data_IF_299942333472
#
_entry.id   IF_299942333472
#
_cell.length_a   1.000
_cell.length_b   1.000
_cell.length_c   1.000
_cell.angle_alpha   90.00
_cell.angle_beta   90.00
_cell.angle_gamma   90.00
#
_symmetry.space_group_name_H-M   'P 1'
#
loop_
_entity.id
_entity.type
_entity.pdbx_description
1 polymer ?
#
# COMPACT_ATOMS: atom_id res chain seq x y z
N UNK A 1 -15.04 19.49 0.61
CA UNK A 1 -14.46 18.57 1.21
C UNK A 1 -14.75 17.25 0.32
N UNK A 2 -13.94 16.11 0.13
CA UNK A 2 -13.90 15.30 -0.29
C UNK A 2 -14.67 14.20 0.89
N UNK A 3 -15.58 13.33 0.85
CA UNK A 3 -15.82 12.55 2.55
C UNK A 3 -14.70 11.37 2.39
N UNK A 4 -15.04 10.63 3.02
CA UNK A 4 -13.95 9.53 3.15
C UNK A 4 -14.26 8.73 2.69
N UNK A 5 -15.85 8.50 2.38
CA UNK A 5 -15.94 7.28 1.49
C UNK A 5 -15.17 7.36 -0.18
N UNK A 6 -15.47 8.89 -0.40
CA UNK A 6 -14.90 9.33 -1.74
C UNK A 6 -13.40 8.85 -1.79
N UNK A 7 -12.59 9.45 -0.44
CA UNK A 7 -10.97 9.13 -0.98
C UNK A 7 -10.97 7.80 -0.72
N UNK A 8 -11.70 6.54 0.18
CA UNK A 8 -11.34 5.39 0.12
C UNK A 8 -11.30 4.89 -1.23
N UNK A 9 -12.78 5.06 -1.73
CA UNK A 9 -12.69 4.75 -3.46
C UNK A 9 -11.66 4.38 -4.37
N UNK A 10 -11.05 6.15 -4.22
CA UNK A 10 -9.80 6.74 -4.81
C UNK A 10 -8.91 5.55 -4.55
N UNK A 11 -8.39 5.70 -3.40
CA UNK A 11 -7.26 4.67 -2.51
C UNK A 11 -7.32 3.50 -3.41
N UNK A 12 -8.45 2.85 -3.44
CA UNK A 12 -8.31 1.14 -3.48
C UNK A 12 -8.04 1.39 -5.25
N UNK A 13 -8.79 1.71 -6.12
CA UNK A 13 -8.97 2.10 -7.22
C UNK A 13 -6.88 1.96 -7.67
N UNK A 14 -6.66 3.22 -7.44
CA UNK A 14 -5.26 3.64 -7.08
C UNK A 14 -4.27 2.61 -6.64
N UNK A 15 -4.91 1.55 -5.36
CA UNK A 15 -3.66 0.80 -5.21
C UNK A 15 -3.85 -0.59 -5.73
N UNK A 16 -4.85 -1.10 -5.85
CA UNK A 16 -5.03 -2.34 -6.90
C UNK A 16 -4.33 -2.18 -8.62
N UNK A 17 -4.53 -0.97 -9.14
CA UNK A 17 -3.80 -0.55 -10.43
C UNK A 17 -2.62 -0.55 -10.30
N UNK A 18 -1.96 0.03 -9.59
CA UNK A 18 -0.88 -0.06 -9.14
C UNK A 18 -0.61 -1.31 -9.05
N UNK A 19 -0.93 -2.40 -7.88
CA UNK A 19 -0.65 -3.61 -7.62
C UNK A 19 -0.52 -4.50 -8.98
N UNK A 20 -1.09 -4.05 -9.90
CA UNK A 20 -1.25 -4.68 -11.40
C UNK A 20 0.00 -4.70 -12.44
N UNK A 21 -0.04 -2.97 -12.17
CA UNK A 21 0.87 -2.38 -13.43
C UNK A 21 2.47 -1.88 -12.90
N UNK A 22 2.41 -1.57 -11.57
CA UNK A 22 3.75 -0.71 -10.81
C UNK A 22 3.82 -0.90 -9.84
N UNK A 23 3.59 -2.71 -9.44
CA UNK A 23 4.03 -2.57 -7.52
C UNK A 23 5.30 -2.11 -6.87
N UNK A 24 6.54 -1.92 -7.68
CA UNK A 24 7.20 -0.87 -7.04
C UNK A 24 7.00 0.47 -6.52
N UNK A 25 5.57 0.83 -7.15
CA UNK A 25 5.61 2.54 -6.89
C UNK A 25 4.81 1.90 -5.12
N UNK A 26 3.84 1.28 -5.18
CA UNK A 26 3.15 1.45 -3.71
C UNK A 26 3.99 1.25 -2.17
N UNK A 27 5.48 1.37 -2.40
CA UNK A 27 6.46 1.54 -1.43
C UNK A 27 6.28 2.70 -1.12
N UNK A 28 5.60 4.01 -1.54
CA UNK A 28 5.51 5.26 -1.43
C UNK A 28 4.15 5.59 -0.42
N UNK A 29 3.22 4.54 -0.47
CA UNK A 29 2.01 4.46 0.59
C UNK A 29 2.19 4.70 1.89
N UNK A 30 3.66 3.47 2.53
CA UNK A 30 4.00 3.47 3.31
C UNK A 30 4.61 3.82 3.88
N UNK A 31 4.53 4.49 5.40
CA UNK A 31 5.82 5.35 6.06
C UNK A 31 6.13 4.17 7.24
N UNK A 32 7.68 4.99 7.74
CA UNK A 32 8.40 4.22 8.43
C UNK A 32 7.61 3.17 10.18
N UNK A 33 6.20 3.90 10.21
CA UNK A 33 5.57 3.18 11.14
C UNK A 33 4.56 2.25 10.80
N UNK A 34 4.18 2.12 9.50
CA UNK A 34 3.33 1.48 8.23
C UNK A 34 3.71 -0.40 9.09
N UNK A 35 2.79 -1.00 9.58
CA UNK A 35 3.08 -2.38 9.32
C UNK A 35 1.50 -3.33 8.35
N UNK A 36 2.01 -4.46 7.76
CA UNK A 36 1.67 -5.23 6.90
C UNK A 36 1.59 -6.38 7.10
N UNK A 37 0.72 -7.16 7.14
CA UNK A 37 1.01 -8.79 7.36
C UNK A 37 0.21 -9.50 6.10
N UNK A 38 1.46 -9.81 5.79
CA UNK A 38 0.77 -10.81 4.94
C UNK A 38 1.31 -12.49 4.63
N UNK A 39 0.21 -13.05 4.56
CA UNK A 39 0.08 -14.58 4.70
C UNK A 39 0.55 -15.30 6.04
N UNK A 40 0.37 -14.00 6.83
CA UNK A 40 0.77 -15.16 8.43
C UNK A 40 1.97 -13.82 8.94
N UNK A 41 2.94 -14.07 7.78
CA UNK A 41 4.08 -13.20 8.25
C UNK A 41 3.50 -10.96 8.10
N UNK A 42 4.61 -10.81 9.31
CA UNK A 42 4.58 -9.36 10.04
C UNK A 42 5.46 -8.69 9.08
N UNK A 43 5.58 -7.66 8.75
CA UNK A 43 6.91 -6.77 8.15
C UNK A 43 6.31 -5.42 8.76
N UNK A 44 7.42 -4.80 9.25
CA UNK A 44 7.30 -3.73 9.72
C UNK A 44 8.19 -2.49 8.89
N UNK A 45 8.13 -0.73 8.85
CA UNK A 45 8.17 -0.28 8.04
C UNK A 45 8.26 0.05 6.63
N UNK A 46 8.55 0.89 5.61
CA UNK A 46 8.10 1.07 3.94
C UNK A 46 9.25 0.49 3.43
N UNK A 47 10.41 0.11 4.09
CA UNK A 47 11.07 -0.90 3.18
C UNK A 47 10.61 -1.88 2.83
N UNK A 48 10.54 -2.46 4.17
CA UNK A 48 10.24 -3.99 4.43
C UNK A 48 9.42 -4.35 3.39
N UNK A 49 7.75 -3.51 3.92
CA UNK A 49 6.69 -3.47 2.96
C UNK A 49 6.96 -3.26 1.37
N UNK A 50 7.84 -2.43 0.87
CA UNK A 50 8.44 -2.05 -0.58
C UNK A 50 8.80 -3.34 -1.30
N UNK A 51 10.13 -4.06 -0.32
CA UNK A 51 10.50 -5.28 -1.26
C UNK A 51 10.06 -6.38 -1.04
N UNK A 52 8.47 -6.57 -0.32
CA UNK A 52 7.74 -7.49 -0.30
C UNK A 52 6.83 -7.71 -1.41
N UNK A 53 6.50 -6.24 -1.96
CA UNK A 53 5.73 -5.87 -2.82
C UNK A 53 6.05 -6.20 -4.16
N UNK A 54 7.64 -5.92 -4.21
CA UNK A 54 8.43 -6.00 -5.43
C UNK A 54 8.46 -7.24 -5.75
#
# INVERSE_FOLDING_TARGET
MASAEAVAMQFIEFFYNTFDTARPNLGNLYRPTSSLTWEGAKLVGAADIAEKLT
#
